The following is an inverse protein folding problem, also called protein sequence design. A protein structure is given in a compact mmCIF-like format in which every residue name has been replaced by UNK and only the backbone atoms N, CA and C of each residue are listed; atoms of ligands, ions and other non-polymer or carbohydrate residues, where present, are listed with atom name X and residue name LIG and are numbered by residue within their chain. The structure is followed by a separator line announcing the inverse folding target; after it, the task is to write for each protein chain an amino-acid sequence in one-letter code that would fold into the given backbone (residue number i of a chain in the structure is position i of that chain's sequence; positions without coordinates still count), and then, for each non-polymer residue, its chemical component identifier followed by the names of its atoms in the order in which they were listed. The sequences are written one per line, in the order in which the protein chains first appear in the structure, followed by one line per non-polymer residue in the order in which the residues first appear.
data_IF_377606613435
#
_entry.id   IF_377606613435
#
_cell.length_a   1.000
_cell.length_b   1.000
_cell.length_c   1.000
_cell.angle_alpha   90.00
_cell.angle_beta   90.00
_cell.angle_gamma   90.00
#
_symmetry.space_group_name_H-M   'P 1'
#
loop_
_entity.id
_entity.type
_entity.pdbx_description
1 polymer ?
#
# COMPACT_ATOMS: atom_id res chain seq x y z
N UNK A 1 0.88 -10.61 -0.68
CA UNK A 1 -0.27 -10.74 0.02
C UNK A 1 -1.42 -11.08 -0.75
N UNK A 2 -2.09 -12.08 -0.04
CA UNK A 2 -3.46 -12.47 -0.36
C UNK A 2 -3.89 -11.68 -0.48
N UNK A 3 -4.94 -10.32 -1.17
CA UNK A 3 -5.77 -9.42 -1.14
C UNK A 3 -6.88 -10.41 -1.06
N UNK A 4 -7.59 -9.75 0.65
CA UNK A 4 -8.73 -10.66 0.64
C UNK A 4 -9.81 -10.18 -0.34
N UNK A 5 -10.58 -10.69 -1.41
CA UNK A 5 -11.71 -9.97 -2.26
C UNK A 5 -12.71 -10.43 -1.14
N UNK A 6 -13.08 -8.95 -1.18
CA UNK A 6 -14.32 -8.92 -0.29
C UNK A 6 -15.14 -9.34 -1.06
N UNK A 7 -15.45 -9.55 -2.16
CA UNK A 7 -16.40 -10.10 -3.15
C UNK A 7 -16.71 -10.79 -3.85
N UNK A 8 -16.12 -11.95 -3.35
CA UNK A 8 -16.41 -13.16 -3.60
C UNK A 8 -17.56 -14.00 -2.23
N UNK A 9 -18.49 -14.16 -2.26
CA UNK A 9 -19.09 -15.19 -1.21
C UNK A 9 -18.96 -16.03 -1.01
N UNK A 10 -18.48 -16.25 0.26
CA UNK A 10 -18.04 -17.44 1.24
C UNK A 10 -18.92 -18.43 0.66
N UNK A 11 -18.28 -19.56 -0.35
CA UNK A 11 -19.36 -20.88 -0.20
C UNK A 11 -20.05 -20.95 0.55
N UNK A 12 -21.04 -21.27 0.64
CA UNK A 12 -22.21 -21.88 1.60
C UNK A 12 -21.36 -23.29 2.26
N UNK A 13 -20.59 -23.51 2.97
CA UNK A 13 -20.40 -24.14 4.38
C UNK A 13 -21.65 -24.28 4.88
N UNK A 14 -22.18 -25.70 4.63
CA UNK A 14 -22.70 -26.37 5.78
C UNK A 14 -22.74 -25.51 7.09
N UNK A 15 -23.64 -25.35 7.93
CA UNK A 15 -23.14 -24.14 8.92
C UNK A 15 -22.37 -24.93 9.89
N UNK A 16 -21.97 -25.91 9.95
CA UNK A 16 -20.99 -26.18 10.71
C UNK A 16 -19.98 -25.50 10.81
N UNK A 17 -18.44 -25.11 11.43
CA UNK A 17 -16.75 -25.24 10.97
C UNK A 17 -16.95 -23.92 10.28
N UNK A 18 -17.59 -23.28 10.23
CA UNK A 18 -17.34 -21.60 9.11
C UNK A 18 -16.53 -20.66 10.05
N UNK A 19 -16.25 -21.42 11.05
CA UNK A 19 -14.75 -20.54 11.64
C UNK A 19 -13.31 -20.77 11.13
N UNK A 20 -13.64 -22.00 10.35
CA UNK A 20 -12.00 -22.41 9.56
C UNK A 20 -11.59 -21.02 8.91
N UNK A 21 -12.88 -20.35 8.15
CA UNK A 21 -12.35 -19.29 7.19
C UNK A 21 -11.63 -18.24 7.87
N UNK A 22 -12.09 -18.02 9.19
CA UNK A 22 -11.16 -16.82 9.95
C UNK A 22 -9.53 -16.99 10.14
N UNK A 23 -9.05 -18.41 9.62
CA UNK A 23 -7.83 -19.08 9.92
C UNK A 23 -7.05 -18.24 9.14
N UNK A 24 -7.36 -18.38 7.59
CA UNK A 24 -6.05 -18.52 6.60
C UNK A 24 -6.27 -17.10 5.98
N UNK A 25 -7.75 -16.38 5.38
CA UNK A 25 -8.03 -14.95 4.83
C UNK A 25 -9.27 -14.87 5.38
N UNK A 26 -8.86 -14.35 6.42
CA UNK A 26 -10.58 -13.84 7.44
C UNK A 26 -11.00 -12.26 6.97
N UNK A 27 -11.78 -12.46 5.74
CA UNK A 27 -13.41 -12.04 4.67
C UNK A 27 -13.74 -11.15 6.04
N UNK A 28 -14.19 -11.66 7.53
CA UNK A 28 -14.85 -10.76 8.10
C UNK A 28 -13.77 -9.56 8.97
N UNK A 29 -12.84 -9.11 9.39
CA UNK A 29 -12.47 -8.65 10.21
C UNK A 29 -10.82 -8.51 9.93
N UNK A 30 -10.30 -9.50 9.10
CA UNK A 30 -8.76 -9.29 8.95
C UNK A 30 -7.68 -9.80 9.66
N UNK A 31 -8.51 -10.57 10.70
CA UNK A 31 -7.10 -11.84 11.56
C UNK A 31 -7.17 -12.35 11.27
N UNK A 32 -6.06 -12.81 11.07
CA UNK A 32 -5.39 -14.29 10.36
C UNK A 32 -3.90 -14.30 10.37
N UNK A 33 -3.67 -16.17 10.53
CA UNK A 33 -2.04 -16.34 10.63
C UNK A 33 -1.10 -15.45 9.40
N UNK A 34 -1.98 -14.99 7.92
CA UNK A 34 -1.18 -14.77 7.20
C UNK A 34 -0.51 -13.45 7.90
N UNK A 35 -1.32 -12.44 8.65
CA UNK A 35 -0.83 -11.01 9.51
C UNK A 35 0.02 -11.53 10.21
N UNK A 36 0.06 -12.28 10.74
CA UNK A 36 0.51 -12.83 12.15
C UNK A 36 2.21 -12.98 11.93
N UNK A 37 2.72 -14.03 11.00
CA UNK A 37 3.54 -13.99 10.25
C UNK A 37 4.64 -13.17 9.48
N UNK A 38 4.01 -12.58 8.86
CA UNK A 38 4.42 -11.04 7.45
C UNK A 38 4.96 -9.92 8.98
N UNK A 39 3.96 -9.74 9.44
CA UNK A 39 4.68 -8.69 10.42
C UNK A 39 5.48 -8.92 11.54
N UNK A 40 5.65 -10.20 11.56
CA UNK A 40 6.80 -10.60 12.79
C UNK A 40 7.94 -10.69 11.58
N UNK A 41 8.21 -11.16 10.81
CA UNK A 41 8.96 -11.79 9.71
C UNK A 41 9.50 -10.25 9.38
N UNK A 42 8.90 -9.32 8.79
CA UNK A 42 8.84 -8.27 7.93
C UNK A 42 10.06 -7.29 8.77
N UNK A 43 8.87 -7.08 9.92
CA UNK A 43 9.91 -5.89 11.25
C UNK A 43 11.22 -6.67 11.65
N UNK A 44 11.40 -7.91 11.81
CA UNK A 44 12.69 -8.70 11.75
C UNK A 44 13.55 -8.34 10.63
N UNK A 45 13.05 -8.36 9.56
CA UNK A 45 14.05 -8.59 8.26
C UNK A 45 14.31 -7.01 7.66
N UNK A 46 13.50 -5.91 8.45
CA UNK A 46 13.82 -4.29 8.49
C UNK A 46 14.17 -3.62 9.88
N UNK A 47 14.33 -4.73 10.80
CA UNK A 47 14.93 -4.16 11.67
C UNK A 47 14.69 -3.68 12.41
N UNK A 48 13.34 -3.72 12.32
CA UNK A 48 12.09 -2.78 12.74
C UNK A 48 11.22 -3.24 14.49
N UNK A 49 11.20 -2.39 15.36
CA UNK A 49 10.46 -3.39 16.35
C UNK A 49 9.32 -3.84 16.41
N UNK A 50 8.71 -4.82 16.68
CA UNK A 50 7.54 -5.91 16.75
C UNK A 50 7.09 -5.31 18.06
N UNK A 51 5.88 -4.74 18.27
CA UNK A 51 4.71 -4.78 19.28
C UNK A 51 3.84 -5.46 19.44
N UNK A 52 3.67 -6.51 18.56
CA UNK A 52 2.81 -7.38 18.45
C UNK A 52 2.68 -8.55 19.21
N UNK A 53 2.20 -9.30 19.63
CA UNK A 53 2.27 -10.53 20.29
C UNK A 53 1.17 -11.47 19.78
N UNK A 54 1.06 -12.21 18.53
CA UNK A 54 0.32 -12.81 18.49
C UNK A 54 -0.14 -14.33 19.64
N UNK A 55 0.78 -14.60 20.11
CA UNK A 55 0.44 -15.50 20.86
C UNK A 55 -0.73 -15.59 21.87
N UNK A 56 -0.42 -14.29 22.79
CA UNK A 56 -1.83 -14.33 23.31
C UNK A 56 -2.82 -13.96 23.01
N UNK A 57 -3.32 -13.64 21.59
CA UNK A 57 -4.70 -14.17 20.68
C UNK A 57 -4.99 -15.60 20.65
N UNK A 58 -4.08 -15.99 19.94
CA UNK A 58 -3.79 -17.75 19.87
C UNK A 58 -4.06 -18.70 21.10
N UNK A 59 -3.59 -18.30 22.19
CA UNK A 59 -4.04 -18.70 23.66
C UNK A 59 -5.06 -18.49 24.31
N UNK A 60 -5.87 -17.42 23.93
CA UNK A 60 -6.95 -17.07 24.46
C UNK A 60 -8.38 -17.07 23.41
N UNK A 61 -8.36 -17.33 22.18
CA UNK A 61 -9.28 -17.09 21.61
C UNK A 61 -10.17 -18.58 21.60
N UNK A 62 -11.20 -18.55 21.38
CA UNK A 62 -12.55 -19.23 20.94
C UNK A 62 -13.48 -19.49 19.91
N UNK A 63 -13.81 -20.71 19.51
CA UNK A 63 -15.22 -20.21 18.76
C UNK A 63 -16.29 -20.01 19.36
N UNK A 64 -17.25 -19.81 19.16
CA UNK A 64 -18.43 -19.56 19.55
C UNK A 64 -19.36 -18.62 18.38
N UNK A 65 -20.13 -19.82 18.05
CA UNK A 65 -21.18 -18.91 16.99
C UNK A 65 -20.70 -19.49 15.64
N UNK A 66 -19.54 -20.17 15.62
CA UNK A 66 -19.04 -20.67 14.04
C UNK A 66 -17.78 -19.41 13.90
N UNK A 67 -17.82 -18.72 14.63
CA UNK A 67 -16.90 -17.41 14.26
C UNK A 67 -15.56 -17.84 15.48
N UNK A 68 -13.96 -17.35 15.33
CA UNK A 68 -13.30 -16.99 16.15
C UNK A 68 -13.48 -15.32 16.78
N UNK A 69 -13.54 -15.78 18.15
CA UNK A 69 -13.87 -14.46 18.78
C UNK A 69 -12.56 -14.50 20.02
N UNK A 70 -12.56 -13.17 20.28
CA UNK A 70 -11.65 -13.22 21.13
C UNK A 70 -11.43 -12.19 22.81
N UNK A 71 -11.04 -12.74 23.57
CA UNK A 71 -11.01 -12.57 25.08
C UNK A 71 -11.43 -10.68 25.14
N UNK A 72 -12.38 -9.87 25.51
CA UNK A 72 -12.42 -8.94 25.66
C UNK A 72 -11.01 -7.82 26.35
N UNK A 73 -10.81 -8.50 27.16
CA UNK A 73 -9.20 -7.21 27.66
C UNK A 73 -8.08 -7.43 26.38
N UNK A 74 -8.56 -8.34 25.08
CA UNK A 74 -7.39 -8.51 24.64
C UNK A 74 -7.39 -7.06 23.47
N UNK A 75 -8.31 -6.41 23.63
CA UNK A 75 -8.68 -5.53 22.16
C UNK A 75 -8.20 -4.58 22.01
N UNK A 76 -6.89 -3.93 22.85
CA UNK A 76 -5.23 -3.36 22.86
C UNK A 76 -4.05 -4.24 21.72
N UNK A 77 -4.51 -5.55 22.64
CA UNK A 77 -3.65 -6.46 21.45
C UNK A 77 -3.88 -6.71 19.73
N UNK A 78 -5.19 -6.53 19.98
CA UNK A 78 -6.29 -6.58 18.49
C UNK A 78 -5.51 -5.12 17.29
N UNK A 79 -5.95 -3.78 18.69
CA UNK A 79 -5.46 -2.68 17.81
C UNK A 79 -3.60 -2.70 17.38
N UNK A 80 -3.08 -3.08 18.25
CA UNK A 80 -1.63 -3.46 17.70
C UNK A 80 -1.39 -3.87 16.65
N UNK A 81 -1.88 -5.03 16.43
CA UNK A 81 -1.92 -5.71 15.04
C UNK A 81 -1.96 -4.94 14.37
N UNK A 82 -3.53 -3.89 13.71
CA UNK A 82 -3.49 -3.16 12.98
C UNK A 82 -2.52 -2.16 12.34
N UNK A 83 -2.53 -1.51 13.51
CA UNK A 83 -1.24 -0.36 13.99
C UNK A 83 0.14 -0.97 13.40
N UNK A 84 0.84 -2.03 13.98
CA UNK A 84 1.83 -2.31 13.57
C UNK A 84 2.05 -2.58 11.67
N UNK A 85 0.56 -3.20 11.44
CA UNK A 85 0.39 -3.52 9.72
C UNK A 85 0.20 -1.99 9.61
N UNK A 86 -0.50 -0.94 9.85
CA UNK A 86 -0.19 0.17 9.46
C UNK A 86 0.95 0.93 9.04
N UNK A 87 1.81 0.47 10.05
CA UNK A 87 3.26 1.14 10.43
C UNK A 87 3.70 0.54 9.55
N UNK A 88 4.24 -0.18 9.11
CA UNK A 88 4.67 -1.42 8.37
C UNK A 88 4.55 -0.97 6.83
N UNK A 89 3.43 -0.42 6.62
CA UNK A 89 2.63 0.08 5.56
C UNK A 89 3.55 1.45 5.08
N UNK A 90 3.45 1.97 6.31
CA UNK A 90 4.07 3.83 5.87
C UNK A 90 5.29 3.65 6.11
N UNK A 91 6.02 2.87 6.58
CA UNK A 91 7.72 3.27 6.47
C UNK A 91 8.51 2.07 5.53
N UNK A 92 7.85 1.14 5.32
CA UNK A 92 8.43 0.48 4.78
C UNK A 92 7.72 -0.42 3.30
N UNK A 93 6.69 -0.58 3.30
CA UNK A 93 6.25 -1.42 1.83
C UNK A 93 5.95 -0.17 0.90
N UNK A 94 5.54 0.81 1.27
CA UNK A 94 5.35 2.38 0.34
C UNK A 94 6.27 3.16 0.62
N UNK A 95 7.26 3.04 1.04
CA UNK A 95 8.40 3.76 1.25
C UNK A 95 8.58 4.73 -0.23
N UNK A 96 9.16 5.82 -0.41
CA UNK A 96 9.08 6.84 -1.31
C UNK A 96 10.34 6.25 -2.34
N UNK A 97 11.35 5.81 -1.97
CA UNK A 97 12.52 5.22 -2.71
C UNK A 97 12.09 3.52 -3.54
N UNK A 98 11.19 2.98 -2.51
CA UNK A 98 10.73 1.93 -3.30
C UNK A 98 9.58 1.96 -4.21
N UNK A 99 9.06 2.68 -4.14
CA UNK A 99 7.91 3.01 -4.78
C UNK A 99 8.11 3.68 -6.29
N UNK A 100 9.34 4.70 -6.05
CA UNK A 100 10.36 5.42 -7.27
C UNK A 100 10.63 3.44 -7.92
N UNK A 101 11.14 2.80 -7.25
CA UNK A 101 11.93 1.52 -8.21
C UNK A 101 10.49 1.08 -8.92
N UNK A 102 9.54 0.50 -8.06
CA UNK A 102 8.65 -0.26 -8.44
C UNK A 102 7.93 0.26 -9.54
N UNK A 103 7.84 1.51 -9.69
CA UNK A 103 7.06 2.21 -11.31
C UNK A 103 7.89 2.21 -12.22
N UNK A 104 9.31 2.23 -11.71
CA UNK A 104 10.53 1.71 -12.56
C UNK A 104 10.51 0.51 -13.64
N UNK A 105 10.11 -0.76 -12.46
CA UNK A 105 10.04 -1.70 -12.52
C UNK A 105 8.96 -2.02 -13.81
N UNK A 106 7.87 -1.32 -13.17
CA UNK A 106 6.06 -1.77 -14.23
C UNK A 106 6.48 -0.87 -15.77
N UNK A 107 7.47 0.17 -15.46
CA UNK A 107 7.59 1.03 -16.83
C UNK A 107 8.99 0.03 -17.66
N UNK A 108 9.30 -0.76 -17.16
CA UNK A 108 10.01 -1.56 -17.98
C UNK A 108 9.24 -3.02 -18.41
N UNK A 109 8.58 -3.64 -17.57
CA UNK A 109 7.82 -4.71 -17.79
C UNK A 109 6.96 -4.20 -19.09
N UNK A 110 6.08 -3.16 -19.03
CA UNK A 110 5.55 -2.39 -19.60
C UNK A 110 5.91 -2.60 -21.34
N UNK A 111 6.95 -1.90 -21.44
CA UNK A 111 8.35 -1.87 -22.21
C UNK A 111 8.32 -3.01 -23.13
N UNK A 112 8.80 -4.16 -22.41
CA UNK A 112 9.32 -5.33 -22.39
C UNK A 112 8.03 -6.24 -23.20
N UNK A 113 6.73 -6.09 -23.01
CA UNK A 113 5.48 -6.11 -22.93
C UNK A 113 5.40 -6.87 -24.31
N UNK A 114 5.86 -6.27 -25.29
CA UNK A 114 5.42 -6.27 -26.94
C UNK A 114 6.19 -7.50 -27.36
N UNK A 115 7.15 -8.00 -26.44
CA UNK A 115 8.44 -9.15 -27.02
C UNK A 115 7.65 -10.00 -25.95
N UNK A 116 7.78 -10.47 -24.97
CA UNK A 116 7.31 -11.31 -23.87
C UNK A 116 6.46 -11.78 -23.73
N UNK A 117 5.16 -10.89 -23.97
CA UNK A 117 3.53 -10.84 -23.82
C UNK A 117 3.27 -11.47 -22.08
N UNK A 118 3.70 -11.05 -21.23
CA UNK A 118 3.41 -11.35 -20.08
C UNK A 118 2.32 -11.65 -19.86
N UNK A 119 0.81 -11.01 -20.35
CA UNK A 119 -0.89 -11.37 -19.94
C UNK A 119 -0.88 -12.72 -20.45
N UNK A 120 -0.36 -13.55 -21.64
CA UNK A 120 -0.97 -14.53 -21.67
C UNK A 120 -0.18 -15.72 -20.77
N UNK A 121 1.24 -15.29 -20.45
CA UNK A 121 1.81 -16.35 -18.87
C UNK A 121 1.04 -16.84 -18.46
N UNK A 122 0.03 -15.58 -17.56
CA UNK A 122 -0.65 -15.98 -16.37
C UNK A 122 -1.88 -16.53 -16.64
N UNK A 123 -1.93 -17.16 -17.80
CA UNK A 123 -3.39 -18.03 -17.87
C UNK A 123 -2.92 -19.59 -18.55
N UNK A 124 -1.41 -19.25 -18.17
CA UNK A 124 -1.20 -20.85 -18.40
C UNK A 124 -0.29 -21.04 -16.93
N UNK A 125 -0.31 -22.27 -16.21
CA UNK A 125 0.32 -22.50 -14.87
C UNK A 125 2.02 -22.90 -15.08
N UNK A 126 1.90 -23.70 -16.32
CA UNK A 126 3.50 -23.55 -16.70
C UNK A 126 4.15 -22.58 -16.83
N UNK A 127 3.48 -21.58 -17.54
CA UNK A 127 4.52 -20.50 -18.24
C UNK A 127 4.49 -19.04 -16.85
N UNK A 128 3.40 -19.39 -15.61
CA UNK A 128 3.29 -18.43 -14.93
C UNK A 128 4.50 -18.78 -13.74
N UNK A 129 4.71 -19.89 -13.67
CA UNK A 129 5.14 -20.76 -12.90
C UNK A 129 6.96 -20.14 -13.00
N UNK A 130 7.11 -19.57 -14.41
CA UNK A 130 8.54 -19.38 -14.68
C UNK A 130 8.57 -17.88 -14.85
N UNK A 131 7.79 -17.29 -14.30
CA UNK A 131 7.64 -15.37 -13.93
C UNK A 131 8.00 -15.87 -12.51
N UNK A 132 9.29 -15.01 -12.25
CA UNK A 132 10.18 -15.22 -11.00
C UNK A 132 10.68 -13.51 -11.40
N UNK A 133 11.47 -12.94 -9.73
CA UNK A 133 12.42 -11.97 -10.34
C UNK A 133 13.43 -12.19 -11.83
N UNK A 134 13.77 -13.76 -12.11
CA UNK A 134 14.40 -13.49 -12.97
C UNK A 134 13.98 -12.70 -14.52
N UNK A 135 13.48 -12.71 -14.30
CA UNK A 135 12.58 -11.67 -15.52
C UNK A 135 13.23 -10.19 -15.81
N UNK A 136 13.56 -9.60 -14.74
CA UNK A 136 14.61 -8.33 -14.60
C UNK A 136 16.07 -8.58 -15.55
N UNK A 137 16.65 -10.17 -15.37
CA UNK A 137 17.83 -10.24 -15.85
C UNK A 137 17.81 -10.85 -17.38
N UNK A 138 16.28 -11.57 -17.25
CA UNK A 138 15.94 -11.88 -18.56
C UNK A 138 15.70 -10.91 -19.76
N UNK A 139 15.15 -9.56 -19.69
CA UNK A 139 15.28 -8.38 -20.21
C UNK A 139 16.37 -7.86 -20.39
N UNK A 140 17.08 -7.86 -19.31
CA UNK A 140 18.27 -7.27 -19.56
C UNK A 140 19.77 -7.44 -20.46
N UNK A 141 19.60 -8.90 -20.68
CA UNK A 141 20.33 -9.89 -21.35
C UNK A 141 19.48 -10.35 -22.97
N UNK A 142 18.55 -9.82 -22.89
CA UNK A 142 17.84 -10.01 -24.23
C UNK A 142 18.12 -9.20 -25.18
N UNK A 143 18.93 -9.72 -26.49
CA UNK A 143 19.20 -8.71 -27.69
C UNK A 143 18.71 -8.42 -28.54
N UNK A 144 17.14 -7.51 -28.25
CA UNK A 144 16.60 -7.13 -29.33
C UNK A 144 16.34 -5.43 -28.99
N UNK A 145 15.99 -4.79 -30.26
CA UNK A 145 15.77 -3.35 -30.36
C UNK A 145 14.67 -3.33 -29.94
N UNK A 146 13.75 -3.31 -29.57
CA UNK A 146 12.15 -3.49 -28.97
C UNK A 146 12.09 -3.35 -27.24
N UNK A 147 13.16 -4.35 -26.82
CA UNK A 147 13.28 -4.01 -24.99
C UNK A 147 13.93 -3.35 -25.08
N UNK A 148 14.94 -2.24 -26.09
CA UNK A 148 15.76 -1.34 -25.53
C UNK A 148 15.78 -0.47 -24.43
N UNK A 149 14.44 0.21 -24.41
CA UNK A 149 13.80 1.29 -23.13
C UNK A 149 13.68 0.42 -21.91
N UNK A 150 13.32 -0.53 -21.81
CA UNK A 150 13.44 -1.95 -21.15
C UNK A 150 14.83 -1.72 -20.10
N UNK A 151 15.27 -2.67 -21.16
CA UNK A 151 16.89 -2.70 -20.55
C UNK A 151 17.46 -1.40 -19.69
N UNK A 152 17.36 0.23 -20.49
CA UNK A 152 17.73 1.34 -20.11
C UNK A 152 17.11 1.21 -18.75
N UNK A 153 15.74 1.25 -18.52
CA UNK A 153 15.44 0.99 -17.40
C UNK A 153 15.87 0.94 -16.04
N UNK A 154 15.89 -0.76 -16.38
CA UNK A 154 16.68 -1.67 -15.62
C UNK A 154 17.94 -1.21 -15.16
N UNK A 155 19.18 -0.83 -16.45
CA UNK A 155 20.14 -0.50 -15.77
C UNK A 155 20.59 0.90 -15.23
N UNK A 156 19.37 1.32 -15.44
CA UNK A 156 19.02 2.88 -14.35
C UNK A 156 18.62 2.88 -12.82
N UNK A 157 17.91 1.49 -12.24
CA UNK A 157 17.86 1.01 -11.53
C UNK A 157 19.06 0.45 -10.77
N UNK A 158 19.79 -0.52 -11.56
CA UNK A 158 21.06 -1.31 -11.08
C UNK A 158 22.24 0.47 -10.90
N UNK A 159 22.12 1.61 -11.45
CA UNK A 159 23.16 2.51 -11.08
C UNK A 159 22.49 3.40 -9.99
N UNK A 160 21.42 3.47 -9.63
CA UNK A 160 20.71 3.92 -8.13
C UNK A 160 20.09 5.54 -9.16
N UNK A 161 20.48 5.30 -10.44
CA UNK A 161 19.43 6.59 -11.18
C UNK A 161 17.92 6.20 -10.99
N UNK A 162 17.49 6.74 -9.90
CA UNK A 162 16.07 6.28 -10.15
C UNK A 162 15.05 7.48 -10.61
N UNK A 163 13.61 7.47 -10.26
CA UNK A 163 12.58 8.33 -10.70
C UNK A 163 13.12 9.34 -9.22
N UNK A 164 13.14 10.63 -9.42
CA UNK A 164 13.05 11.57 -8.52
C UNK A 164 11.79 12.19 -7.56
N UNK A 165 12.03 11.52 -6.74
CA UNK A 165 10.90 12.24 -5.41
C UNK A 165 10.91 13.42 -5.66
N UNK A 166 9.49 13.93 -6.06
CA UNK A 166 9.10 15.52 -6.05
C UNK A 166 8.54 15.69 -4.56
N UNK A 167 7.62 15.75 -4.49
CA UNK A 167 6.75 15.35 -2.81
C UNK A 167 5.64 14.56 -2.46
N UNK A 168 5.02 15.11 -1.18
CA UNK A 168 3.62 13.62 -0.93
C UNK A 168 2.87 14.97 0.01
N UNK A 169 1.51 14.66 -0.40
CA UNK A 169 0.88 15.33 0.94
C UNK A 169 -0.07 13.68 1.05
N UNK A 170 -0.76 14.16 2.44
CA UNK A 170 -2.21 13.46 2.87
C UNK A 170 -3.34 13.61 2.85
N UNK A 171 -4.01 13.40 1.94
CA UNK A 171 -5.40 14.09 1.37
C UNK A 171 -6.32 13.92 2.85
N UNK A 172 -7.07 15.50 2.79
CA UNK A 172 -7.61 16.14 4.53
C UNK A 172 -8.51 14.99 4.30
N UNK A 173 -9.02 14.85 5.81
CA UNK A 173 -9.75 13.79 6.00
C UNK A 173 -11.31 13.99 5.32
N UNK A 174 -11.74 15.52 5.25
CA UNK A 174 -12.98 15.98 4.96
C UNK A 174 -13.25 15.64 3.28
N UNK A 175 -11.86 15.17 2.92
CA UNK A 175 -12.12 15.00 1.56
C UNK A 175 -11.93 13.69 0.94
N UNK A 176 -12.01 13.02 2.06
CA UNK A 176 -11.54 11.47 1.65
C UNK A 176 -12.81 10.95 0.76
N UNK A 177 -14.12 11.69 0.97
CA UNK A 177 -15.05 10.68 0.59
C UNK A 177 -15.24 11.13 -0.80
N UNK A 178 -15.14 12.37 -1.38
CA UNK A 178 -14.90 12.49 -2.82
C UNK A 178 -13.27 12.36 -3.37
N UNK A 179 -12.79 11.67 -3.28
CA UNK A 179 -11.40 11.65 -3.66
C UNK A 179 -11.35 10.71 -4.88
N UNK A 180 -10.73 11.69 -5.52
CA UNK A 180 -10.46 10.80 -6.68
C UNK A 180 -8.68 10.49 -7.31
N UNK A 181 -8.68 8.77 -7.81
CA UNK A 181 -7.29 8.87 -7.76
C UNK A 181 -6.60 10.24 -8.72
N UNK A 182 -5.17 10.65 -8.43
CA UNK A 182 -4.59 11.54 -9.04
C UNK A 182 -3.92 10.88 -9.94
N UNK A 183 -3.62 11.64 -11.40
CA UNK A 183 -2.96 10.87 -12.12
C UNK A 183 -1.87 12.14 -13.19
N UNK A 184 -0.62 11.85 -13.71
CA UNK A 184 -0.05 11.86 -14.65
C UNK A 184 -0.86 13.88 -15.01
N UNK A 185 -1.82 13.68 -15.24
CA UNK A 185 -3.01 14.16 -16.58
C UNK A 185 -2.80 15.56 -15.45
N UNK A 186 -3.17 15.31 -14.28
CA UNK A 186 -4.05 16.26 -13.51
C UNK A 186 -2.77 17.23 -12.60
N UNK A 187 -1.68 16.57 -12.74
CA UNK A 187 -0.10 17.85 -12.44
C UNK A 187 0.52 18.32 -13.44
N UNK A 188 0.02 17.86 -14.63
CA UNK A 188 0.14 18.41 -15.82
C UNK A 188 -0.44 20.04 -16.09
N UNK A 189 -1.37 19.41 -15.95
CA UNK A 189 -2.85 20.35 -16.16
C UNK A 189 -2.49 21.57 -15.75
N UNK A 190 -1.58 21.60 -14.26
CA UNK A 190 -1.56 22.15 -12.93
C UNK A 190 -0.35 23.29 -13.10
N UNK A 191 0.23 23.34 -14.07
CA UNK A 191 1.67 24.01 -14.81
C UNK A 191 1.76 25.38 -14.96
N UNK A 192 1.80 25.83 -14.50
CA UNK A 192 2.12 27.65 -14.46
C UNK A 192 2.56 27.87 -15.96
N UNK A 193 2.37 28.69 -16.77
CA UNK A 193 3.08 29.01 -17.75
C UNK A 193 4.46 29.46 -17.38
N UNK A 194 5.39 28.61 -18.15
CA UNK A 194 6.79 28.60 -17.43
C UNK A 194 7.42 28.01 -18.78
N UNK A 195 8.54 28.71 -19.05
CA UNK A 195 9.59 28.08 -20.42
C UNK A 195 10.20 26.38 -20.59
N UNK A 196 9.49 25.69 -19.67
CA UNK A 196 9.26 24.59 -19.45
C UNK A 196 7.69 23.65 -20.14
N UNK A 197 7.72 22.89 -20.94
CA UNK A 197 6.25 22.44 -21.39
C UNK A 197 6.02 20.95 -19.94
N UNK A 198 5.84 19.86 -19.74
CA UNK A 198 5.87 19.52 -18.94
C UNK A 198 4.65 18.45 -19.88
N UNK A 199 5.02 16.96 -19.72
CA UNK A 199 4.26 16.01 -20.69
C UNK A 199 3.94 14.91 -19.34
N UNK A 200 2.70 14.26 -19.48
CA UNK A 200 2.24 12.91 -18.97
C UNK A 200 3.62 11.92 -18.50
N UNK A 201 4.57 11.69 -19.86
CA UNK A 201 5.81 10.73 -19.62
C UNK A 201 6.42 11.55 -19.07
N UNK A 202 6.50 12.71 -18.88
CA UNK A 202 7.34 13.48 -17.56
C UNK A 202 7.32 13.11 -16.05
N UNK A 203 6.02 12.61 -15.48
CA UNK A 203 5.75 12.37 -14.08
C UNK A 203 4.97 11.13 -13.87
N UNK A 204 5.57 10.45 -12.70
CA UNK A 204 4.84 9.30 -12.27
C UNK A 204 4.48 9.39 -10.75
N UNK A 205 3.10 9.33 -10.79
CA UNK A 205 2.10 9.76 -9.47
C UNK A 205 2.17 8.16 -8.58
N UNK A 206 1.66 8.18 -7.58
CA UNK A 206 1.67 7.03 -6.74
C UNK A 206 0.34 7.66 -5.46
N UNK A 207 -0.51 7.11 -5.62
CA UNK A 207 -1.93 6.72 -4.80
C UNK A 207 -1.87 6.39 -3.78
N UNK A 208 -1.51 6.24 -2.53
CA UNK A 208 -0.98 4.90 -1.63
C UNK A 208 -2.39 5.07 -0.46
N UNK A 209 -3.07 4.09 -0.68
CA UNK A 209 -4.35 3.88 0.71
C UNK A 209 -3.79 2.98 1.61
N UNK A 210 -3.54 3.51 2.86
CA UNK A 210 -2.80 3.08 4.03
C UNK A 210 -4.17 3.27 5.17
N UNK A 211 -4.82 1.52 5.78
CA UNK A 211 -5.76 1.63 6.35
C UNK A 211 -5.67 0.71 7.76
N UNK A 212 -6.39 0.30 8.91
CA UNK A 212 -6.08 -0.66 10.01
C UNK A 212 -7.35 -1.65 9.10
N UNK A 213 -6.76 -2.16 7.78
CA UNK A 213 -7.19 -3.29 7.70
C UNK A 213 -9.08 -3.40 7.37
N UNK A 214 -9.82 -2.01 7.34
CA UNK A 214 -10.65 -2.11 7.52
C UNK A 214 -11.64 -0.92 6.54
N UNK A 215 -10.95 0.02 5.73
CA UNK A 215 -10.80 0.70 5.10
C UNK A 215 -11.02 2.33 6.27
N UNK A 216 -12.68 3.07 5.92
CA UNK A 216 -12.66 3.78 6.86
C UNK A 216 -13.68 3.67 8.09
N UNK A 217 -13.75 2.02 7.98
CA UNK A 217 -14.57 1.95 9.52
C UNK A 217 -13.37 1.59 10.88
N UNK A 218 -13.49 1.97 11.79
CA UNK A 218 -12.75 1.26 13.11
C UNK A 218 -13.03 -0.54 12.68
N UNK A 219 -11.58 -1.30 12.97
CA UNK A 219 -11.67 -2.65 12.61
C UNK A 219 -12.04 -3.58 13.92
N UNK A 220 -12.66 -2.90 15.42
CA UNK A 220 -13.36 -3.02 16.51
C UNK A 220 -14.30 -4.02 15.79
N UNK A 221 -15.24 -2.83 15.30
CA UNK A 221 -16.73 -3.10 14.87
C UNK A 221 -16.95 -4.58 14.29
N UNK A 222 -16.16 -4.77 13.92
CA UNK A 222 -16.21 -6.53 13.14
C UNK A 222 -15.91 -7.61 13.52
N UNK A 223 -15.21 -7.49 15.22
CA UNK A 223 -14.87 -8.56 15.91
C UNK A 223 -15.54 -9.01 17.03
N UNK A 224 -15.59 -10.21 17.36
CA UNK A 224 -16.96 -10.67 18.63
C UNK A 224 -15.93 -10.90 19.43
N UNK A 225 -16.26 -10.42 20.67
CA UNK A 225 -15.15 -10.60 21.84
C UNK A 225 -16.20 -11.49 23.00
N UNK A 226 -15.57 -12.06 24.19
CA UNK A 226 -16.25 -12.65 25.24
C UNK A 226 -15.33 -12.40 26.55
N UNK A 227 -16.12 -12.22 27.62
CA UNK A 227 -15.38 -11.44 29.18
C UNK A 227 -14.50 -12.71 29.59
N UNK A 228 -14.68 -13.68 29.72
CA UNK A 228 -14.17 -15.11 30.64
C UNK A 228 -13.96 -16.33 29.46
N UNK A 229 -13.54 -17.60 30.55
CA UNK A 229 -13.88 -18.50 29.56
C UNK A 229 -15.35 -19.63 30.12
N UNK A 230 -15.89 -18.65 31.02
CA UNK A 230 -17.23 -19.36 31.40
C UNK A 230 -18.09 -18.88 30.77
N UNK A 231 -17.49 -17.78 29.92
CA UNK A 231 -19.19 -16.91 28.95
C UNK A 231 -19.60 -18.23 27.65
N UNK A 232 -20.61 -18.22 27.19
CA UNK A 232 -21.32 -18.94 26.47
C UNK A 232 -21.79 -17.80 25.16
N UNK A 233 -21.61 -15.90 25.90
CA UNK A 233 -22.33 -15.12 24.66
C UNK A 233 -20.73 -14.29 23.96
N UNK A 234 -21.33 -14.28 23.47
CA UNK A 234 -20.16 -13.02 22.24
C UNK A 234 -20.91 -12.11 21.79
N UNK A 235 -20.04 -10.74 21.90
CA UNK A 235 -20.45 -9.55 21.86
C UNK A 235 -19.63 -8.33 21.24
N UNK A 236 -20.40 -7.51 20.69
CA UNK A 236 -19.35 -6.24 20.24
C UNK A 236 -19.09 -5.34 21.04
N UNK A 237 -17.53 -4.80 21.41
CA UNK A 237 -17.64 -3.76 22.71
C UNK A 237 -17.31 -2.15 21.54
N UNK A 238 -18.73 -1.69 22.71
CA UNK A 238 -19.08 -0.09 22.29
C UNK A 238 -18.07 0.82 22.28
N UNK A 239 -17.90 1.53 21.07
CA UNK A 239 -16.86 2.78 20.96
C UNK A 239 -16.34 3.31 22.72
N UNK A 240 -17.47 3.49 23.17
CA UNK A 240 -17.70 4.58 24.88
C UNK A 240 -17.11 3.56 25.91
N UNK A 241 -16.52 2.19 25.18
CA UNK A 241 -15.76 0.99 26.08
C UNK A 241 -14.43 1.42 25.68
N UNK A 242 -14.17 1.46 24.99
CA UNK A 242 -12.42 1.69 24.19
C UNK A 242 -12.00 2.42 24.90
N UNK A 243 -10.14 2.38 24.96
CA UNK A 243 -9.17 4.04 24.66
C UNK A 243 -9.83 5.10 23.58
N UNK A 244 -9.94 6.26 24.55
CA UNK A 244 -9.90 7.49 24.04
C UNK A 244 -8.71 8.12 23.14
N UNK A 245 -7.62 6.99 23.64
CA UNK A 245 -6.05 7.27 22.91
C UNK A 245 -6.09 6.69 21.61
N UNK A 246 -7.18 5.95 20.91
CA UNK A 246 -6.80 5.34 19.80
C UNK A 246 -7.66 6.54 18.76
N UNK A 247 -6.90 5.94 17.62
CA UNK A 247 -7.51 6.84 16.34
C UNK A 247 -8.75 7.02 16.11
N UNK A 248 -9.38 8.49 15.97
CA UNK A 248 -10.77 8.75 15.00
C UNK A 248 -10.43 8.69 13.84
N UNK A 249 -9.55 8.32 13.02
CA UNK A 249 -9.92 8.06 12.01
C UNK A 249 -8.96 6.68 11.62
N UNK A 250 -9.10 5.81 10.82
CA UNK A 250 -8.68 4.84 10.38
C UNK A 250 -8.00 4.17 8.51
N UNK A 251 -7.94 5.08 8.14
CA UNK A 251 -7.44 5.08 6.52
C UNK A 251 -6.60 6.66 6.16
N UNK A 252 -5.53 6.36 5.76
CA UNK A 252 -4.91 7.48 4.97
C UNK A 252 -4.82 7.43 3.92
N UNK A 253 -5.09 8.51 2.86
CA UNK A 253 -4.98 8.48 1.37
C UNK A 253 -3.54 9.29 0.90
N UNK A 254 -2.73 8.92 0.64
CA UNK A 254 -1.66 9.74 -0.03
C UNK A 254 -1.15 10.09 -1.26
N UNK A 255 -1.06 11.21 -1.79
CA UNK A 255 -0.72 11.41 -2.85
C UNK A 255 0.94 11.82 -2.70
N UNK A 256 1.78 10.49 -4.04
CA UNK A 256 2.95 11.06 -3.86
C UNK A 256 3.26 11.00 -5.74
N UNK A 257 4.58 12.81 -5.55
CA UNK A 257 4.88 12.82 -7.16
C UNK A 257 6.27 12.35 -7.69
N UNK A 258 6.49 11.95 -8.53
CA UNK A 258 7.86 11.69 -9.06
C UNK A 258 8.22 12.17 -10.50
N UNK A 259 9.45 13.00 -10.57
CA UNK A 259 10.13 13.38 -11.67
C UNK A 259 10.71 11.86 -12.74
N UNK A 260 10.59 11.27 -13.92
CA UNK A 260 11.22 10.46 -14.65
C UNK A 260 12.79 11.04 -14.85
N UNK A 261 12.51 12.48 -14.82
CA UNK A 261 14.20 13.16 -15.24
C UNK A 261 14.40 14.16 -14.36
N UNK A 262 15.67 13.78 -13.72
CA UNK A 262 16.17 15.09 -12.77
C UNK A 262 16.08 16.31 -12.89
N UNK A 263 16.13 16.74 -14.17
CA UNK A 263 16.55 18.29 -14.63
C UNK A 263 14.76 18.48 -14.52
N UNK A 264 13.55 17.77 -14.29
CA UNK A 264 12.15 18.24 -14.29
C UNK A 264 11.44 18.56 -13.12
N UNK A 265 12.56 18.06 -11.95
CA UNK A 265 11.87 17.98 -10.83
C UNK A 265 10.95 19.52 -10.32
N UNK A 266 12.08 20.59 -10.49
CA UNK A 266 11.48 22.25 -10.25
C UNK A 266 10.32 22.14 -10.58
N UNK A 267 9.98 21.78 -11.92
CA UNK A 267 8.71 22.50 -12.50
C UNK A 267 7.39 21.65 -12.10
N UNK A 268 7.82 20.18 -12.06
CA UNK A 268 6.90 19.03 -11.77
C UNK A 268 6.31 19.41 -10.50
N UNK A 269 7.15 20.02 -9.03
CA UNK A 269 6.99 20.08 -8.12
C UNK A 269 6.33 21.67 -7.82
N UNK A 270 6.43 22.55 -8.92
CA UNK A 270 5.76 23.63 -9.13
C UNK A 270 4.52 23.35 -9.45
N UNK A 271 4.51 22.66 -10.57
CA UNK A 271 3.11 22.12 -10.71
C UNK A 271 1.94 21.09 -9.38
N UNK A 272 3.00 20.47 -8.76
CA UNK A 272 2.30 19.92 -7.59
C UNK A 272 1.44 20.37 -6.51
N UNK A 273 2.30 21.44 -5.91
CA UNK A 273 1.83 22.52 -5.67
C UNK A 273 0.68 23.39 -5.80
N UNK A 274 0.38 24.05 -7.40
CA UNK A 274 -0.15 24.50 -7.88
C UNK A 274 -1.83 23.63 -8.32
N UNK A 275 -1.48 22.02 -8.60
CA UNK A 275 -2.44 21.29 -8.24
C UNK A 275 -3.30 21.59 -6.94
N UNK A 276 -2.22 21.26 -5.23
CA UNK A 276 -2.88 21.18 -4.26
C UNK A 276 -3.87 22.61 -3.86
N UNK A 277 -2.97 23.64 -4.49
CA UNK A 277 -4.06 24.86 -4.44
C UNK A 277 -5.20 25.20 -5.04
N UNK A 278 -5.07 24.68 -6.34
CA UNK A 278 -6.48 24.74 -6.77
C UNK A 278 -7.44 23.45 -6.54
N UNK A 279 -7.06 22.49 -5.67
CA UNK A 279 -8.30 21.39 -5.67
C UNK A 279 -8.36 21.88 -4.03
N UNK A 280 -7.50 21.91 -3.04
CA UNK A 280 -8.08 22.13 -1.80
C UNK A 280 -7.71 23.77 -0.89
N UNK A 281 -7.73 24.68 -2.04
CA UNK A 281 -7.37 26.10 -1.23
C UNK A 281 -6.13 26.36 -0.79
N UNK A 282 -5.22 25.19 -0.64
CA UNK A 282 -4.59 25.26 0.02
C UNK A 282 -3.15 24.37 -0.13
N UNK A 283 -1.53 24.26 0.51
CA UNK A 283 -0.81 23.65 0.36
C UNK A 283 -0.91 22.44 1.29
N UNK A 284 -1.17 21.37 1.08
CA UNK A 284 -1.61 20.71 2.13
C UNK A 284 -0.27 19.29 2.17
N UNK A 285 0.86 19.67 1.63
CA UNK A 285 2.14 19.28 1.61
C UNK A 285 2.79 20.06 2.93
N UNK A 286 3.51 18.76 3.98
CA UNK A 286 4.13 19.46 5.12
C UNK A 286 5.34 20.24 4.76
N UNK A 287 5.97 19.81 4.36
CA UNK A 287 7.66 20.24 3.46
C UNK A 287 7.32 20.52 1.99
N UNK A 288 8.21 21.26 1.64
CA UNK A 288 8.84 21.90 0.48
C UNK A 288 9.79 20.70 0.15
N UNK A 289 9.58 20.41 -1.34
CA UNK A 289 10.92 19.70 -2.09
C UNK A 289 12.02 20.56 -2.03
N UNK A 290 12.98 19.42 -1.76
CA UNK A 290 14.36 20.47 -1.42
C UNK A 290 15.02 21.11 -2.41
N UNK A 291 15.91 22.48 -2.15
CA UNK A 291 16.06 23.06 -3.60
C UNK A 291 17.19 22.41 -3.90
N UNK A 292 18.05 21.60 -3.25
CA UNK A 292 19.48 20.69 -4.26
C UNK A 292 18.79 20.01 -5.23
N UNK A 293 17.32 19.09 -4.96
CA UNK A 293 16.91 18.22 -6.01
C UNK A 293 16.22 19.17 -6.98
N UNK A 294 15.62 20.39 -6.82
CA UNK A 294 15.36 21.34 -7.88
C UNK A 294 16.17 21.88 -8.51
N UNK A 295 17.61 21.74 -8.10
CA UNK A 295 18.95 22.60 -9.44
C UNK A 295 19.47 21.44 -10.03
N UNK A 296 18.82 20.38 -9.93
CA UNK A 296 19.82 19.23 -10.44
C UNK A 296 19.84 19.21 -12.32
N UNK A 297 20.68 19.35 -12.33
CA UNK A 297 21.25 19.70 -13.98
C UNK A 297 21.88 18.02 -13.95
N UNK A 298 21.41 17.23 -15.00
CA UNK A 298 22.16 16.12 -15.62
C UNK A 298 23.61 16.82 -16.37
N UNK A 299 24.60 16.09 -15.30
CA UNK A 299 26.13 16.48 -15.31
C UNK A 299 26.55 15.19 -16.94
#
# INVERSE_FOLDING_TARGET
MILSSSDMPLPKATGEKRFLYDIVANGRNGIDVDKFDYIVRDSRACGLGCNFQFQRLMDTMRVMGNEICYRSKEYLTIHKLFDTRADLYRTVYTHPKIKAIELMFVDALVKANSCFDFPSMIHDPAAYVQLDDTILKTIEVYNHEDVKESRELIRRIRRRDLYQFCNEYVVPQDKLEHFREITPQDIVCSQKTSGITLKEEDVAVCNVKIDLSRGRCNPLDSIKFFTDYESDESFYISEDKISHLLPTSYQDMIVRVYSKKPELVGAISEAFVNFQEKTYGTKTQVHETPEKKKKRRRM
#
